data_IF_518844068178
#
_entry.id   IF_518844068178
#
_cell.length_a   1.000
_cell.length_b   1.000
_cell.length_c   1.000
_cell.angle_alpha   90.00
_cell.angle_beta   90.00
_cell.angle_gamma   90.00
#
_symmetry.space_group_name_H-M   'P 1'
#
loop_
_entity.id
_entity.type
_entity.pdbx_description
1 polymer ?
#
# COMPACT_ATOMS: atom_id res chain seq x y z
N UNK A 1 -11.94 -8.09 9.98
CA UNK A 1 -12.40 -8.92 8.17
C UNK A 1 -12.32 -7.35 7.31
N UNK A 2 -12.47 -6.39 7.23
CA UNK A 2 -12.56 -5.15 6.54
C UNK A 2 -11.14 -4.89 6.32
N UNK A 3 -10.40 -4.69 7.38
CA UNK A 3 -8.81 -4.17 7.40
C UNK A 3 -8.12 -5.14 6.18
N UNK A 4 -7.97 -6.40 5.94
CA UNK A 4 -7.64 -7.16 4.85
C UNK A 4 -7.79 -6.95 3.97
N UNK A 5 -9.31 -6.39 3.73
CA UNK A 5 -9.49 -6.52 2.10
C UNK A 5 -8.68 -4.77 1.90
N UNK A 6 -9.11 -3.65 2.47
CA UNK A 6 -8.36 -2.43 2.03
C UNK A 6 -6.95 -2.24 2.04
N UNK A 7 -5.99 -3.06 2.74
CA UNK A 7 -4.70 -3.52 2.78
C UNK A 7 -4.05 -4.46 1.23
N UNK A 8 -5.12 -5.36 0.72
CA UNK A 8 -5.10 -5.64 -0.23
C UNK A 8 -5.25 -5.04 -1.81
N UNK A 9 -6.19 -3.80 -1.50
CA UNK A 9 -6.69 -3.21 -2.43
C UNK A 9 -5.40 -2.28 -2.50
N UNK A 10 -4.92 -1.31 -1.64
CA UNK A 10 -4.12 -0.72 -1.42
C UNK A 10 -2.48 -1.44 -2.04
N UNK A 11 -2.16 -2.96 -1.77
CA UNK A 11 -1.11 -3.16 -2.47
C UNK A 11 -1.85 -3.22 -3.95
N UNK A 12 -2.54 -3.53 -4.32
CA UNK A 12 -2.80 -3.40 -5.95
C UNK A 12 -2.77 -2.36 -6.52
N UNK A 13 -3.25 -1.11 -6.08
CA UNK A 13 -3.23 0.16 -6.73
C UNK A 13 -1.59 0.78 -6.65
N UNK A 14 -0.78 0.59 -5.70
CA UNK A 14 0.24 0.92 -5.25
C UNK A 14 1.47 0.18 -6.44
N UNK A 15 1.39 -1.16 -6.94
CA UNK A 15 1.73 -1.71 -8.18
C UNK A 15 0.99 -1.48 -9.12
N UNK A 16 0.16 -0.43 -9.75
CA UNK A 16 -0.82 0.08 -10.90
C UNK A 16 0.52 1.02 -11.76
N UNK A 17 0.95 0.89 -13.03
CA UNK A 17 1.54 1.81 -13.18
C UNK A 17 0.65 3.11 -13.47
N UNK A 18 -0.46 3.24 -13.92
CA UNK A 18 -1.49 4.50 -13.75
C UNK A 18 -1.71 4.87 -12.30
N UNK A 19 -1.29 4.64 -11.05
CA UNK A 19 -1.70 5.20 -10.05
C UNK A 19 0.12 6.26 -9.71
N UNK A 20 0.67 5.87 -10.55
CA UNK A 20 1.97 6.54 -10.51
C UNK A 20 1.78 8.18 -9.38
N UNK A 21 0.95 8.65 -9.87
CA UNK A 21 1.28 10.20 -9.59
C UNK A 21 0.47 10.05 -8.54
N UNK A 22 -0.37 9.34 -7.73
CA UNK A 22 -0.84 8.92 -6.46
C UNK A 22 -0.19 9.04 -5.15
N UNK A 23 0.07 9.88 -4.66
CA UNK A 23 0.81 9.41 -3.33
C UNK A 23 -0.08 8.05 -2.15
N UNK A 24 1.15 7.69 -2.17
CA UNK A 24 0.52 6.38 -0.75
C UNK A 24 -0.39 6.74 0.10
N UNK A 25 -0.26 7.86 0.34
CA UNK A 25 -1.56 8.16 1.36
C UNK A 25 -2.94 8.73 0.79
N UNK A 26 -3.00 9.03 -0.51
CA UNK A 26 -4.01 9.21 -0.88
C UNK A 26 -4.57 8.01 -1.33
N UNK A 27 -4.09 7.17 -1.76
CA UNK A 27 -4.69 5.56 -2.09
C UNK A 27 -5.28 5.05 -0.57
N UNK A 28 -4.17 4.99 0.36
CA UNK A 28 -4.70 4.67 1.84
C UNK A 28 -6.09 5.30 2.42
N UNK A 29 -6.27 6.87 2.10
CA UNK A 29 -7.58 7.34 2.38
C UNK A 29 -8.86 7.14 1.62
N UNK A 30 -8.48 6.51 0.10
CA UNK A 30 -9.93 5.70 -0.65
C UNK A 30 -9.88 4.83 -0.27
N UNK A 31 -9.03 3.70 -0.11
CA UNK A 31 -9.43 2.44 0.66
C UNK A 31 -9.95 2.63 2.09
N UNK A 32 -10.21 3.20 2.56
CA UNK A 32 -11.33 3.70 3.75
C UNK A 32 -10.06 3.98 4.80
N UNK A 33 -8.74 3.96 5.41
CA UNK A 33 -8.32 4.40 6.01
C UNK A 33 -8.66 6.08 7.09
N UNK A 34 -8.89 6.30 8.08
CA UNK A 34 -9.01 7.44 8.33
C UNK A 34 -8.38 8.38 8.87
N UNK A 35 -6.86 7.69 8.73
CA UNK A 35 -5.50 8.38 9.17
C UNK A 35 -3.85 7.39 8.76
N UNK A 36 -3.19 8.23 8.28
CA UNK A 36 -1.76 7.78 8.53
C UNK A 36 -1.57 6.80 9.52
N UNK A 37 -1.23 7.20 10.91
CA UNK A 37 -1.27 6.20 11.85
C UNK A 37 -1.88 4.50 11.59
N UNK A 38 -3.41 4.90 11.29
CA UNK A 38 -3.90 3.51 11.45
C UNK A 38 -3.77 2.78 9.93
N UNK A 39 -3.59 3.41 8.83
CA UNK A 39 -2.83 2.78 7.59
C UNK A 39 -1.50 2.04 8.09
N UNK A 40 -0.62 2.89 8.23
CA UNK A 40 0.78 2.20 8.93
C UNK A 40 0.91 1.05 9.91
N UNK A 41 0.19 0.99 10.72
CA UNK A 41 -0.19 0.13 12.04
C UNK A 41 -0.60 -1.50 11.06
N UNK A 42 -1.74 -1.09 10.87
CA UNK A 42 -2.48 -2.54 10.06
C UNK A 42 -1.59 -2.64 8.82
N UNK A 43 -1.44 -1.77 7.65
CA UNK A 43 -0.49 -2.44 6.51
C UNK A 43 0.53 -2.87 7.35
N UNK A 44 1.60 -2.88 8.15
CA UNK A 44 2.81 -3.70 8.44
C UNK A 44 2.38 -4.95 9.23
N UNK A 45 0.93 -4.83 9.90
CA UNK A 45 0.62 -5.93 10.76
C UNK A 45 0.34 -7.12 9.91
N UNK A 46 -0.27 -6.62 8.12
CA UNK A 46 -1.16 -7.72 7.49
C UNK A 46 0.63 -7.76 6.67
N UNK A 47 1.23 -7.36 6.33
CA UNK A 47 1.92 -7.65 5.75
C UNK A 47 3.41 -7.74 5.97
N UNK A 48 3.75 -7.65 7.11
CA UNK A 48 5.10 -7.71 8.08
C UNK A 48 6.37 -6.27 7.25
N UNK A 49 5.58 -5.59 6.81
CA UNK A 49 6.52 -4.49 6.09
C UNK A 49 5.55 -3.28 6.03
N UNK A 50 6.32 -1.84 6.38
CA UNK A 50 5.97 -0.40 5.95
C UNK A 50 5.39 -0.63 4.68
N UNK A 51 4.60 0.62 4.52
CA UNK A 51 4.49 0.41 3.16
C UNK A 51 5.20 1.35 2.13
N UNK A 52 6.03 1.80 2.68
CA UNK A 52 7.34 2.28 1.95
C UNK A 52 8.23 1.47 1.63
N UNK A 53 8.52 0.46 2.36
CA UNK A 53 9.25 -0.82 2.44
C UNK A 53 8.52 -1.94 1.22
N UNK A 54 7.70 -2.06 0.96
CA UNK A 54 6.75 -2.83 0.43
C UNK A 54 7.19 -2.13 -1.06
N UNK A 55 6.47 -1.13 -0.89
CA UNK A 55 6.70 -0.57 -2.77
C UNK A 55 8.51 -0.65 -3.00
N UNK A 56 9.26 -0.11 -2.47
CA UNK A 56 10.61 -0.28 -2.21
C UNK A 56 11.17 -1.90 -2.92
N UNK A 57 10.67 -3.16 -2.25
CA UNK A 57 10.64 -4.12 -2.73
C UNK A 57 10.22 -4.51 -4.05
N UNK A 58 8.77 -4.08 -3.80
CA UNK A 58 8.34 -4.58 -5.40
C UNK A 58 8.99 -3.81 -6.63
N UNK A 59 9.03 -2.69 -6.39
CA UNK A 59 9.48 -1.91 -7.88
C UNK A 59 11.22 -2.88 -8.06
N UNK A 60 12.04 -2.97 -7.11
CA UNK A 60 13.39 -4.13 -6.93
C UNK A 60 12.78 -5.28 -7.77
N UNK A 61 11.96 -5.86 -7.75
CA UNK A 61 11.49 -7.25 -8.31
C UNK A 61 10.96 -7.00 -9.37
N UNK A 62 10.16 -6.18 -9.72
CA UNK A 62 9.58 -5.35 -11.34
C UNK A 62 11.11 -5.08 -12.37
N UNK A 63 11.86 -4.37 -12.18
CA UNK A 63 13.09 -4.21 -12.37
C UNK A 63 14.22 -4.90 -13.26
N UNK A 64 13.59 -6.10 -12.32
CA UNK A 64 14.49 -7.31 -12.67
C UNK A 64 13.81 -8.77 -13.84
N UNK A 65 12.98 -8.19 -13.99
CA UNK A 65 12.16 -9.01 -15.35
C UNK A 65 12.23 -7.92 -16.58
#
# INVERSE_FOLDING_TARGET
FVNNFRVKEVQARMLDQENSDYTLLAIAMDAGFSSKSSFNRIFKKHTGLTPSQFLADRKSLQDMQ
#
